data_IF_651741398130
#
_entry.id   IF_651741398130
#
_cell.length_a   1.000
_cell.length_b   1.000
_cell.length_c   1.000
_cell.angle_alpha   90.00
_cell.angle_beta   90.00
_cell.angle_gamma   90.00
#
_symmetry.space_group_name_H-M   'P 1'
#
loop_
_entity.id
_entity.type
_entity.pdbx_description
1 polymer ?
#
# COMPACT_ATOMS: atom_id res chain seq x y z
N UNK A 1 -4.17 18.53 5.47
CA UNK A 1 -3.41 19.33 5.23
C UNK A 1 -3.88 20.48 6.29
N UNK A 2 -4.85 21.85 5.95
CA UNK A 2 -5.52 22.68 7.27
C UNK A 2 -5.22 22.30 8.45
N UNK A 3 -5.76 21.02 9.07
CA UNK A 3 -6.20 20.72 10.47
C UNK A 3 -4.72 20.73 11.03
N UNK A 4 -3.52 19.77 10.24
CA UNK A 4 -2.27 20.30 10.73
C UNK A 4 -1.36 21.27 10.55
N UNK A 5 -1.83 22.38 9.52
CA UNK A 5 -1.48 23.65 9.67
C UNK A 5 -1.63 24.21 10.75
N UNK A 6 -3.19 24.11 11.33
CA UNK A 6 -3.37 24.74 12.43
C UNK A 6 -2.61 24.30 13.71
N UNK A 7 -2.29 23.11 14.10
CA UNK A 7 -1.37 22.09 14.66
C UNK A 7 0.08 22.95 14.91
N UNK A 8 0.40 23.79 14.17
CA UNK A 8 1.84 24.02 13.58
C UNK A 8 2.62 23.29 12.56
N UNK A 9 2.11 22.15 11.87
CA UNK A 9 2.73 21.29 11.13
C UNK A 9 2.51 21.48 9.51
N UNK A 10 3.74 21.49 8.86
CA UNK A 10 3.81 21.46 7.31
C UNK A 10 3.50 20.41 7.23
N UNK A 11 2.83 19.66 6.38
CA UNK A 11 2.17 18.99 5.46
C UNK A 11 3.13 18.67 4.35
N UNK A 12 4.00 17.91 3.81
CA UNK A 12 4.12 17.96 2.01
C UNK A 12 3.88 16.05 1.96
N UNK A 13 3.21 16.33 0.22
CA UNK A 13 3.00 15.13 0.19
C UNK A 13 3.96 14.80 -1.00
N UNK A 14 4.72 13.51 -0.96
CA UNK A 14 5.30 13.13 -2.10
C UNK A 14 5.22 11.88 -2.30
N UNK A 15 5.15 11.60 -3.49
CA UNK A 15 4.96 10.50 -4.43
C UNK A 15 5.35 9.91 -5.22
N UNK A 16 5.48 8.06 -4.85
CA UNK A 16 5.98 7.41 -5.38
C UNK A 16 5.73 6.71 -6.06
N UNK A 17 6.44 5.66 -7.22
CA UNK A 17 6.14 4.99 -8.12
C UNK A 17 5.61 3.58 -7.81
N UNK A 18 6.30 3.08 -6.50
CA UNK A 18 5.86 1.70 -5.73
C UNK A 18 6.29 1.58 -4.83
N UNK A 19 6.33 0.51 -3.84
CA UNK A 19 6.19 0.60 -2.63
C UNK A 19 7.27 0.46 -1.62
N UNK A 20 8.40 -0.49 -2.85
CA UNK A 20 9.68 -0.58 -2.15
C UNK A 20 10.02 1.10 -2.10
N UNK A 21 10.36 1.71 -3.13
CA UNK A 21 10.79 3.04 -3.24
C UNK A 21 10.23 3.72 -1.72
N UNK A 22 8.85 3.56 -1.38
CA UNK A 22 8.12 4.68 -0.71
C UNK A 22 8.98 4.04 0.90
N UNK A 23 9.20 2.56 0.88
CA UNK A 23 9.89 1.92 2.45
C UNK A 23 11.19 2.55 2.71
N UNK A 24 11.84 2.26 1.48
CA UNK A 24 12.96 2.89 1.41
C UNK A 24 13.54 4.38 1.52
N UNK A 25 12.59 5.17 1.56
CA UNK A 25 12.57 6.24 1.68
C UNK A 25 12.36 6.70 2.79
N UNK A 26 11.46 6.20 3.84
CA UNK A 26 11.26 6.48 5.74
C UNK A 26 12.48 5.56 5.56
N UNK A 27 12.71 4.60 5.57
CA UNK A 27 14.25 3.62 6.11
C UNK A 27 15.55 4.87 5.90
N UNK A 28 15.40 5.38 4.70
CA UNK A 28 16.25 6.68 5.16
C UNK A 28 16.74 7.89 5.71
N UNK A 29 15.19 7.70 5.86
CA UNK A 29 15.09 9.62 6.37
C UNK A 29 14.94 10.66 5.73
N UNK A 30 14.18 10.01 4.63
CA UNK A 30 13.76 11.02 2.90
C UNK A 30 12.33 11.50 3.55
N UNK A 31 11.55 11.04 4.29
CA UNK A 31 10.29 11.06 4.86
C UNK A 31 9.92 10.43 5.63
N UNK A 32 9.29 11.18 6.78
CA UNK A 32 8.51 10.53 8.26
C UNK A 32 7.95 9.57 7.99
N UNK A 33 7.22 8.98 6.72
CA UNK A 33 6.04 7.98 6.76
C UNK A 33 5.66 7.76 5.88
N UNK A 34 4.92 6.13 5.02
CA UNK A 34 4.29 5.92 4.20
C UNK A 34 3.03 5.70 4.10
N UNK A 35 1.87 6.07 3.67
CA UNK A 35 0.96 5.64 3.78
C UNK A 35 0.32 4.76 2.62
N UNK A 36 0.39 3.52 2.36
CA UNK A 36 0.07 2.66 1.17
C UNK A 36 -0.30 1.27 1.36
N UNK A 37 0.88 1.17 1.94
CA UNK A 37 1.26 -0.36 2.69
C UNK A 37 0.27 -1.26 3.88
N UNK A 38 0.26 -2.45 3.37
CA UNK A 38 -0.18 -3.45 4.47
C UNK A 38 1.20 -4.09 5.31
N UNK A 39 0.54 -4.43 6.44
CA UNK A 39 1.59 -4.66 7.66
C UNK A 39 2.39 -5.80 6.87
N UNK A 40 1.74 -7.07 6.42
CA UNK A 40 2.83 -8.00 5.51
C UNK A 40 3.94 -7.55 4.54
N UNK A 41 3.62 -6.56 4.30
CA UNK A 41 4.64 -5.95 3.43
C UNK A 41 5.60 -5.13 3.45
N UNK A 42 5.55 -4.76 4.62
CA UNK A 42 6.48 -3.88 5.69
C UNK A 42 7.66 -4.75 6.36
N UNK A 43 6.65 -6.33 7.19
CA UNK A 43 7.53 -6.95 7.19
C UNK A 43 8.43 -7.90 6.08
N UNK A 44 7.91 -8.22 4.98
CA UNK A 44 8.68 -8.82 3.92
C UNK A 44 9.74 -7.79 3.36
N UNK A 45 9.72 -6.20 3.58
CA UNK A 45 10.71 -5.38 3.29
C UNK A 45 11.49 -5.75 4.18
N UNK A 46 11.59 -5.25 5.82
CA UNK A 46 12.50 -5.42 6.99
C UNK A 46 13.15 -6.54 6.26
N UNK A 47 12.75 -7.59 6.37
CA UNK A 47 13.51 -9.06 6.54
C UNK A 47 13.97 -9.33 4.88
N UNK A 48 13.46 -8.73 4.06
CA UNK A 48 14.88 -8.98 2.90
C UNK A 48 15.98 -8.07 2.55
N UNK A 49 15.45 -6.74 3.02
CA UNK A 49 16.05 -5.56 3.10
C UNK A 49 17.29 -4.80 4.23
N UNK A 50 16.79 -5.81 5.45
CA UNK A 50 17.50 -5.21 6.56
C UNK A 50 16.96 -3.62 6.94
N UNK A 51 15.61 -3.81 6.68
CA UNK A 51 14.69 -2.35 7.62
C UNK A 51 14.62 -2.84 8.43
N UNK A 52 13.72 -1.57 9.91
CA UNK A 52 13.49 -1.40 11.17
C UNK A 52 12.32 -0.90 11.22
N UNK A 53 11.57 -0.89 9.73
CA UNK A 53 10.48 -0.32 10.35
C UNK A 53 9.36 -0.70 10.79
N UNK A 54 8.32 0.11 11.53
CA UNK A 54 7.50 -0.36 12.25
C UNK A 54 5.96 0.57 11.94
N UNK A 55 4.89 -0.25 12.04
CA UNK A 55 3.22 0.20 11.61
C UNK A 55 3.25 1.52 12.89
N UNK A 56 2.57 2.38 12.63
CA UNK A 56 2.61 3.01 13.76
C UNK A 56 1.24 2.84 14.44
N UNK A 57 -0.15 2.61 13.41
CA UNK A 57 -1.46 2.45 13.85
C UNK A 57 -1.83 1.20 12.79
N UNK A 58 -2.27 0.79 13.37
CA UNK A 58 -2.38 -0.85 12.19
C UNK A 58 -4.17 -0.11 12.10
N UNK A 59 -4.86 -0.68 10.79
CA UNK A 59 -5.95 -0.79 9.97
C UNK A 59 -6.15 0.71 9.84
N UNK A 60 -5.52 2.04 9.63
CA UNK A 60 -6.42 3.70 9.51
C UNK A 60 -6.78 3.80 8.61
N UNK A 61 -6.53 2.56 7.24
CA UNK A 61 -7.55 2.55 6.16
C UNK A 61 -7.38 1.18 5.52
N UNK A 62 -8.73 0.79 4.88
CA UNK A 62 -8.63 -0.21 3.98
C UNK A 62 -9.29 -0.11 3.00
N UNK A 63 -8.93 -0.33 1.29
CA UNK A 63 -9.55 -0.62 0.40
C UNK A 63 -10.26 -2.04 0.13
N UNK A 64 -11.08 -2.30 -0.19
CA UNK A 64 -11.95 -3.59 -0.36
C UNK A 64 -11.35 -4.34 -1.66
N UNK A 65 -10.69 -5.43 -1.52
CA UNK A 65 -10.35 -5.91 -2.33
C UNK A 65 -11.81 -7.27 -3.30
N UNK A 66 -11.67 -7.06 -4.57
CA UNK A 66 -12.80 -7.04 -5.47
C UNK A 66 -12.10 -7.98 -6.79
N UNK A 67 -13.36 -8.91 -7.30
CA UNK A 67 -13.28 -9.19 -8.19
C UNK A 67 -13.73 -8.33 -9.35
N UNK A 68 -13.08 -8.31 -10.33
CA UNK A 68 -13.42 -6.71 -11.16
C UNK A 68 -13.67 -7.56 -12.85
N UNK A 69 -14.05 -7.35 -13.38
CA UNK A 69 -14.14 -8.35 -14.98
C UNK A 69 -14.64 -7.13 -16.49
N UNK A 70 -14.37 -6.72 -16.92
CA UNK A 70 -14.47 -5.70 -18.19
C UNK A 70 -15.03 -6.27 -19.31
N UNK A 71 -15.37 -8.01 -19.11
CA UNK A 71 -16.27 -8.84 -20.21
C UNK A 71 -17.25 -9.39 -19.51
N UNK A 72 -17.45 -9.62 -18.56
CA UNK A 72 -18.45 -10.37 -17.52
C UNK A 72 -18.79 -9.60 -16.46
N UNK A 73 -20.35 -9.13 -16.32
CA UNK A 73 -20.90 -8.50 -15.00
C UNK A 73 -21.35 -9.64 -13.92
N UNK A 74 -21.06 -10.80 -14.55
CA UNK A 74 -21.77 -11.37 -12.91
C UNK A 74 -20.66 -13.08 -13.08
N UNK A 75 -20.58 -13.24 -11.45
CA UNK A 75 -19.49 -14.71 -11.18
C UNK A 75 -20.07 -15.84 -12.33
N UNK A 76 -21.58 -16.12 -12.27
CA UNK A 76 -22.30 -17.16 -13.21
C UNK A 76 -21.85 -17.29 -14.82
N UNK A 77 -21.74 -15.70 -15.14
CA UNK A 77 -20.83 -15.48 -16.90
C UNK A 77 -19.82 -15.97 -16.70
N UNK A 78 -19.01 -16.79 -15.95
CA UNK A 78 -17.67 -16.73 -15.76
C UNK A 78 -17.47 -18.14 -16.87
N UNK A 79 -17.18 -18.92 -17.80
CA UNK A 79 -16.78 -19.78 -18.29
C UNK A 79 -16.04 -20.73 -17.98
N UNK A 80 -15.99 -21.86 -17.90
CA UNK A 80 -15.41 -22.95 -17.45
C UNK A 80 -13.83 -23.02 -18.10
N UNK A 81 -13.09 -23.13 -17.27
CA UNK A 81 -11.47 -22.30 -18.36
C UNK A 81 -11.06 -21.04 -17.91
N UNK A 82 -12.53 -20.03 -17.35
CA UNK A 82 -11.55 -18.89 -17.42
C UNK A 82 -10.87 -18.53 -16.53
N UNK A 83 -9.69 -17.24 -17.07
CA UNK A 83 -8.52 -16.87 -16.70
C UNK A 83 -8.26 -16.02 -15.46
N UNK A 84 -7.79 -15.97 -14.36
CA UNK A 84 -8.18 -14.84 -13.21
C UNK A 84 -7.28 -14.57 -12.83
N UNK A 85 -6.65 -13.50 -13.21
CA UNK A 85 -5.64 -12.58 -12.57
C UNK A 85 -5.75 -12.37 -10.86
N UNK A 86 -4.69 -12.57 -10.32
CA UNK A 86 -4.31 -12.42 -9.24
C UNK A 86 -3.47 -11.56 -9.12
N UNK A 87 -2.85 -10.46 -7.59
CA UNK A 87 -1.77 -9.82 -6.92
C UNK A 87 -1.05 -10.57 -6.78
N UNK A 88 0.72 -10.71 -7.47
CA UNK A 88 1.87 -11.38 -6.96
C UNK A 88 2.33 -10.41 -5.75
N UNK A 89 1.44 -9.75 -4.70
CA UNK A 89 2.13 -9.11 -4.26
C UNK A 89 2.53 -10.02 -2.54
N UNK A 90 3.01 -11.63 -3.13
CA UNK A 90 3.93 -12.51 -1.51
C UNK A 90 5.07 -11.88 -1.31
#
# INVERSE_FOLDING_TARGET
>A
KKSMEAEGYKLEFVVFSNNIEALQAVQDGNVDASFAQHEPFMKSFNEQKGGDLAMMKPHVYYTGIGLYSSKYDKIDELPDGAQIAIMNDA
#
